data_IF_581424948647
#
_entry.id   IF_581424948647
#
_cell.length_a   1.000
_cell.length_b   1.000
_cell.length_c   1.000
_cell.angle_alpha   90.00
_cell.angle_beta   90.00
_cell.angle_gamma   90.00
#
_symmetry.space_group_name_H-M   'P 1'
#
loop_
_entity.id
_entity.type
_entity.pdbx_description
1 polymer ?
#
# COMPACT_ATOMS: atom_id res chain seq x y z
N UNK A 1 21.35 9.50 -13.11
CA UNK A 1 19.91 8.83 -12.60
C UNK A 1 19.22 9.65 -11.99
N UNK A 2 18.35 9.75 -12.10
CA UNK A 2 17.00 10.58 -11.36
C UNK A 2 16.46 9.45 -10.57
N UNK A 3 16.29 10.03 -9.10
CA UNK A 3 15.14 9.43 -8.24
C UNK A 3 14.28 10.21 -7.40
N UNK A 4 12.96 9.10 -7.11
CA UNK A 4 12.26 10.55 -6.56
C UNK A 4 11.61 9.24 -5.06
N UNK A 5 11.39 9.80 -3.85
CA UNK A 5 10.82 9.94 -2.70
C UNK A 5 9.92 9.07 -2.75
N UNK A 6 9.57 8.71 -1.59
CA UNK A 6 7.87 7.83 -1.01
C UNK A 6 6.64 9.13 -1.63
N UNK A 7 7.28 10.54 -1.25
CA UNK A 7 5.76 11.23 -1.02
C UNK A 7 5.55 11.45 -2.75
N UNK A 8 6.79 11.45 -3.87
CA UNK A 8 6.08 11.55 -5.19
C UNK A 8 5.92 10.08 -5.71
N UNK A 9 6.12 9.29 -5.05
CA UNK A 9 5.58 7.99 -5.47
C UNK A 9 3.90 7.89 -5.00
N UNK A 10 3.23 8.66 -4.02
CA UNK A 10 2.61 8.54 -3.14
C UNK A 10 1.47 9.64 -4.03
N UNK A 11 2.16 10.42 -4.67
CA UNK A 11 1.44 12.06 -4.94
C UNK A 11 0.89 11.30 -6.62
N UNK A 12 1.89 10.28 -7.12
CA UNK A 12 1.74 9.59 -8.56
C UNK A 12 0.51 8.34 -8.37
N UNK A 13 -0.20 8.19 -6.86
CA UNK A 13 -0.99 7.13 -6.87
C UNK A 13 -0.36 5.73 -6.71
N UNK A 14 0.89 5.59 -7.03
CA UNK A 14 1.73 4.20 -6.68
C UNK A 14 1.78 3.53 -5.68
N UNK A 15 1.41 4.26 -4.65
CA UNK A 15 1.55 3.74 -3.22
C UNK A 15 0.64 2.95 -3.04
N UNK A 16 -0.29 3.97 -3.29
CA UNK A 16 -1.90 3.36 -3.22
C UNK A 16 -2.08 1.86 -3.96
N UNK A 17 -1.80 2.32 -5.05
CA UNK A 17 -1.36 0.88 -6.59
C UNK A 17 -0.97 -0.19 -5.93
N UNK A 18 0.82 -0.35 -5.48
CA UNK A 18 1.17 -1.01 -4.67
C UNK A 18 0.79 -1.98 -3.69
N UNK A 19 0.08 -0.88 -2.83
CA UNK A 19 -0.71 -1.44 -1.00
C UNK A 19 -1.72 -2.31 -2.39
N UNK A 20 -3.00 -1.57 -2.64
CA UNK A 20 -4.18 -2.85 -3.42
C UNK A 20 -3.49 -3.54 -3.77
N UNK A 21 -2.72 -3.91 -5.23
CA UNK A 21 -2.56 -4.93 -5.70
C UNK A 21 -1.97 -5.99 -5.67
N UNK A 22 -0.92 -5.60 -4.51
CA UNK A 22 0.19 -6.32 -3.90
C UNK A 22 0.58 -6.57 -2.69
N UNK A 23 0.66 -6.07 -1.85
CA UNK A 23 1.06 -5.63 -0.18
C UNK A 23 -0.20 -6.30 0.42
N UNK A 24 -1.67 -6.17 0.60
CA UNK A 24 -2.97 -6.04 1.45
C UNK A 24 -3.20 -7.13 0.79
N UNK A 25 -3.04 -7.39 -0.07
CA UNK A 25 -3.17 -9.30 0.01
C UNK A 25 -2.53 -10.30 0.49
N UNK A 26 -1.50 -9.85 0.63
CA UNK A 26 -0.27 -10.44 1.68
C UNK A 26 -0.30 -10.12 3.32
N UNK A 27 -1.69 -9.52 3.48
CA UNK A 27 -1.44 -8.83 4.65
C UNK A 27 -0.21 -7.64 5.38
N UNK A 28 0.11 -7.47 4.31
CA UNK A 28 1.16 -5.91 4.59
C UNK A 28 0.88 -4.88 4.11
N UNK A 29 1.60 -4.38 4.24
CA UNK A 29 0.85 -2.30 3.76
C UNK A 29 2.50 -1.29 4.24
N UNK A 30 2.83 -1.21 2.89
CA UNK A 30 3.73 0.17 2.61
C UNK A 30 3.35 1.21 3.30
N UNK A 31 3.91 1.76 3.76
CA UNK A 31 4.06 3.63 4.54
C UNK A 31 5.11 4.19 3.96
N UNK A 32 5.06 5.73 4.72
CA UNK A 32 5.82 6.69 4.15
C UNK A 32 5.51 7.59 5.67
N UNK A 33 6.83 8.24 5.92
CA UNK A 33 6.61 9.25 7.01
C UNK A 33 6.62 10.44 5.75
N UNK A 34 5.38 11.55 5.99
CA UNK A 34 4.92 12.10 5.16
C UNK A 34 6.11 13.19 5.31
N UNK A 35 6.53 13.63 6.21
CA UNK A 35 7.49 15.06 6.49
C UNK A 35 8.37 14.85 6.02
N UNK A 36 9.16 13.70 5.84
CA UNK A 36 10.71 13.50 4.80
C UNK A 36 10.79 12.72 4.14
N UNK A 37 9.73 12.05 3.38
CA UNK A 37 9.11 11.40 2.03
C UNK A 37 10.17 9.82 2.05
N UNK A 38 10.48 9.23 3.61
CA UNK A 38 10.98 7.89 3.92
C UNK A 38 10.51 6.91 3.89
N UNK A 39 10.05 5.98 3.24
CA UNK A 39 9.39 4.56 3.96
C UNK A 39 10.08 3.67 5.35
N UNK A 40 9.60 3.57 6.06
CA UNK A 40 10.23 3.25 7.40
C UNK A 40 10.42 1.46 7.29
N UNK A 41 9.75 0.49 5.90
CA UNK A 41 8.96 -0.59 6.27
C UNK A 41 7.65 -0.71 5.44
N UNK A 42 6.99 -1.75 5.72
CA UNK A 42 5.77 -2.39 5.59
C UNK A 42 4.79 -2.57 7.15
N UNK A 43 3.89 -2.04 7.63
CA UNK A 43 3.17 -2.68 8.46
C UNK A 43 2.72 -4.44 8.28
N UNK A 44 2.27 -4.99 8.92
CA UNK A 44 1.67 -6.15 9.35
C UNK A 44 0.71 -6.02 9.95
N UNK A 45 -0.55 -7.35 9.59
CA UNK A 45 -1.54 -7.42 9.72
C UNK A 45 -1.70 -8.60 10.61
N UNK A 46 -2.29 -8.84 12.06
CA UNK A 46 -2.46 -9.55 12.38
C UNK A 46 -3.45 -10.40 12.34
N UNK A 47 -4.67 -9.87 11.49
CA UNK A 47 -5.90 -10.48 11.18
C UNK A 47 -5.83 -10.98 9.64
N UNK A 48 -4.69 -11.06 9.04
CA UNK A 48 -5.00 -11.27 7.72
C UNK A 48 -5.18 -10.20 6.70
N UNK A 49 -5.24 -10.28 5.34
CA UNK A 49 -5.38 -9.13 4.67
C UNK A 49 -6.12 -7.39 4.79
N UNK A 50 -5.31 -6.83 4.29
CA UNK A 50 -5.87 -5.54 4.25
C UNK A 50 -6.81 -4.80 3.36
N UNK A 51 -7.82 -4.28 3.80
CA UNK A 51 -9.08 -4.38 2.81
C UNK A 51 -9.96 -3.10 2.29
N UNK A 52 -9.37 -2.17 1.40
CA UNK A 52 -10.19 -1.45 1.02
C UNK A 52 -12.01 -1.22 0.79
N UNK A 53 -12.75 -0.11 1.51
CA UNK A 53 -13.95 -0.23 1.88
C UNK A 53 -14.71 -0.18 0.87
N UNK A 54 -14.34 0.01 -0.60
CA UNK A 54 -14.99 -0.43 -1.81
C UNK A 54 -14.46 -1.51 -2.61
N UNK A 55 -13.81 -2.28 -1.49
CA UNK A 55 -13.17 -3.72 -2.15
C UNK A 55 -14.56 -4.46 -2.03
N UNK A 56 -14.73 -5.14 -2.72
CA UNK A 56 -15.56 -6.23 -2.90
C UNK A 56 -14.72 -7.45 -1.86
N UNK A 57 -15.68 -8.16 -1.07
CA UNK A 57 -14.80 -9.25 -0.52
C UNK A 57 -14.44 -10.15 -1.35
N UNK A 58 -12.83 -10.80 -0.90
CA UNK A 58 -12.27 -11.71 -1.78
C UNK A 58 -12.69 -13.06 -2.11
N UNK A 59 -13.70 -13.15 -2.91
CA UNK A 59 -14.23 -14.78 -3.68
C UNK A 59 -15.51 -14.24 -3.99
N UNK A 60 -15.78 -12.61 -4.11
CA UNK A 60 -17.58 -12.41 -4.83
C UNK A 60 -17.17 -12.37 -6.65
N UNK A 61 -16.24 -12.95 -7.02
CA UNK A 61 -16.28 -13.11 -8.67
C UNK A 61 -17.22 -14.36 -9.01
N UNK A 62 -18.92 -13.99 -9.57
CA UNK A 62 -19.71 -15.12 -9.93
C UNK A 62 -18.88 -15.58 -11.61
#
# INVERSE_FOLDING_TARGET
METIDWNEISRRGLLERINREIMHPLGLAVCRVVETGVSPGALVSDDGPFVYPDEPPAGARA
#
